data_IF_386115312638
#
_entry.id   IF_386115312638
#
_cell.length_a   1.000
_cell.length_b   1.000
_cell.length_c   1.000
_cell.angle_alpha   90.00
_cell.angle_beta   90.00
_cell.angle_gamma   90.00
#
_symmetry.space_group_name_H-M   'P 1'
#
loop_
_entity.id
_entity.type
_entity.pdbx_description
1 polymer ?
#
# COMPACT_ATOMS: atom_id res chain seq x y z
N UNK A 1 -37.83 -1.63 -13.03
CA UNK A 1 -36.72 -0.04 -12.73
C UNK A 1 -35.12 -0.53 -13.32
N UNK A 2 -34.68 -0.61 -14.15
CA UNK A 2 -33.44 -1.13 -14.46
C UNK A 2 -32.25 0.07 -13.81
N UNK A 3 -31.58 -0.08 -12.72
CA UNK A 3 -31.01 0.29 -11.84
C UNK A 3 -29.54 0.49 -12.75
N UNK A 4 -29.60 1.95 -13.87
CA UNK A 4 -27.78 2.07 -13.88
C UNK A 4 -27.02 1.71 -13.10
N UNK A 5 -26.23 0.61 -13.29
CA UNK A 5 -25.15 0.40 -12.52
C UNK A 5 -24.15 1.83 -12.68
N UNK A 6 -23.55 2.11 -11.74
CA UNK A 6 -23.06 3.61 -11.78
C UNK A 6 -21.16 3.20 -12.50
N UNK A 7 -20.67 3.93 -13.51
CA UNK A 7 -19.54 3.59 -13.85
C UNK A 7 -18.51 3.91 -12.88
N UNK A 8 -17.66 2.92 -12.62
CA UNK A 8 -16.42 2.58 -11.62
C UNK A 8 -17.11 1.75 -10.34
N UNK A 9 -18.48 1.48 -10.25
CA UNK A 9 -18.50 0.81 -9.38
C UNK A 9 -17.85 -0.94 -8.68
N UNK A 10 -17.92 -1.56 -10.47
CA UNK A 10 -16.85 -2.95 -9.91
C UNK A 10 -16.25 -3.04 -9.62
N UNK A 11 -14.88 -1.19 -9.93
CA UNK A 11 -13.55 -1.59 -10.12
C UNK A 11 -13.32 -0.96 -8.30
N UNK A 12 -14.57 -0.14 -7.86
CA UNK A 12 -14.22 0.40 -6.43
C UNK A 12 -14.51 -0.79 -5.53
N UNK A 13 -15.43 -0.88 -5.72
CA UNK A 13 -15.44 -2.84 -4.56
C UNK A 13 -15.07 -3.84 -5.13
N UNK A 14 -14.09 -4.13 -6.39
CA UNK A 14 -12.96 -4.54 -6.12
C UNK A 14 -11.80 -4.27 -5.23
N UNK A 15 -10.87 -3.06 -5.83
CA UNK A 15 -10.19 -2.69 -4.66
C UNK A 15 -10.97 -2.32 -3.22
N UNK A 16 -11.85 -2.13 -3.07
CA UNK A 16 -12.92 -2.38 -1.13
C UNK A 16 -12.19 -3.20 -0.82
N UNK A 17 -12.87 -4.62 -1.31
CA UNK A 17 -12.64 -5.63 -1.40
C UNK A 17 -10.59 -6.10 -0.89
N UNK A 18 -10.11 -5.84 -1.85
CA UNK A 18 -8.66 -5.81 -1.95
C UNK A 18 -8.13 -5.19 -0.85
N UNK A 19 -8.45 -3.52 0.05
CA UNK A 19 -7.94 -3.05 0.88
C UNK A 19 -8.29 -3.77 2.02
N UNK A 20 -9.59 -4.66 1.64
CA UNK A 20 -9.93 -5.24 3.40
C UNK A 20 -8.89 -6.66 3.65
N UNK A 21 -8.58 -7.21 2.76
CA UNK A 21 -7.75 -8.11 2.73
C UNK A 21 -6.01 -8.06 2.92
N UNK A 22 -5.57 -6.48 2.66
CA UNK A 22 -4.37 -5.93 2.92
C UNK A 22 -4.62 -5.38 4.73
N UNK A 23 -5.49 -4.94 5.01
CA UNK A 23 -5.96 -4.70 6.21
C UNK A 23 -5.82 -6.23 7.17
N UNK A 24 -6.70 -6.85 6.72
CA UNK A 24 -5.91 -8.20 7.47
C UNK A 24 -4.68 -8.69 7.55
N UNK A 25 -4.00 -8.66 6.44
CA UNK A 25 -2.27 -8.93 6.20
C UNK A 25 -1.79 -8.00 6.87
N UNK A 26 -1.71 -6.58 6.86
CA UNK A 26 -1.10 -6.07 7.81
C UNK A 26 -1.27 -6.07 9.43
N UNK A 27 -2.41 -6.47 10.16
CA UNK A 27 -2.79 -7.28 11.32
C UNK A 27 -2.11 -8.65 11.37
N UNK A 28 -1.82 -9.38 10.58
CA UNK A 28 -1.07 -10.74 10.46
C UNK A 28 0.56 -10.93 10.47
N UNK A 29 1.27 -9.93 9.76
CA UNK A 29 2.22 -8.76 10.25
C UNK A 29 2.58 -8.15 10.74
N UNK A 30 2.05 -8.02 12.13
CA UNK A 30 2.30 -7.23 13.35
C UNK A 30 3.23 -7.05 13.89
N UNK A 31 3.84 -8.52 14.07
CA UNK A 31 5.51 -8.78 14.52
C UNK A 31 6.80 -8.79 13.33
N UNK A 32 6.27 -8.03 11.99
CA UNK A 32 6.84 -8.04 11.36
C UNK A 32 8.03 -7.18 11.16
N UNK A 33 9.32 -6.78 11.32
CA UNK A 33 10.26 -5.85 11.15
C UNK A 33 10.00 -4.99 9.94
N UNK A 34 9.77 -3.40 10.22
CA UNK A 34 9.67 -2.68 9.06
C UNK A 34 10.47 -1.39 8.77
N UNK A 35 10.79 -1.07 7.90
CA UNK A 35 11.95 0.16 7.60
C UNK A 35 11.37 1.44 7.94
N UNK A 36 11.55 2.11 9.02
CA UNK A 36 11.28 3.29 9.35
C UNK A 36 12.44 4.10 9.43
N UNK A 37 12.19 5.60 9.32
CA UNK A 37 13.37 6.74 9.17
C UNK A 37 14.30 5.86 9.41
N UNK A 38 14.89 4.93 8.34
CA UNK A 38 16.11 5.38 7.34
C UNK A 38 16.56 3.64 8.16
N UNK A 39 15.96 3.01 8.96
CA UNK A 39 16.23 1.70 10.11
C UNK A 39 15.31 0.83 9.54
N UNK A 40 15.73 -0.67 10.05
CA UNK A 40 14.99 -1.37 10.01
C UNK A 40 14.16 -1.62 11.91
N UNK A 41 12.70 -1.83 12.01
CA UNK A 41 12.98 -1.46 12.96
C UNK A 41 11.75 -2.29 13.50
N UNK A 42 11.71 -3.21 14.71
CA UNK A 42 11.01 -4.20 15.25
C UNK A 42 10.00 -3.62 16.60
N UNK A 43 9.10 -4.63 17.47
CA UNK A 43 8.59 -4.26 18.51
C UNK A 43 7.52 -3.24 18.35
N UNK A 44 8.01 -2.13 19.40
CA UNK A 44 6.39 -1.78 18.88
C UNK A 44 6.47 -0.48 18.38
N UNK A 45 7.32 -0.04 17.58
CA UNK A 45 7.45 0.94 16.22
C UNK A 45 6.71 -0.08 14.94
N UNK A 46 7.26 -1.00 14.55
CA UNK A 46 6.26 -2.05 13.58
C UNK A 46 4.78 -2.25 14.35
N UNK A 47 4.59 -2.41 15.37
CA UNK A 47 3.31 -2.54 15.75
C UNK A 47 2.30 -1.48 15.51
N UNK A 48 3.08 -0.49 16.41
CA UNK A 48 2.21 0.93 15.88
C UNK A 48 2.09 1.13 14.13
N UNK A 49 3.30 1.02 13.54
CA UNK A 49 3.23 0.89 12.20
C UNK A 49 1.99 0.28 10.95
N UNK A 50 2.11 -1.16 11.48
CA UNK A 50 0.69 -2.13 10.98
C UNK A 50 -0.41 -2.21 11.63
N UNK A 51 -0.77 -1.06 12.60
CA UNK A 51 -1.59 -0.65 13.26
C UNK A 51 -2.20 -0.16 12.80
N UNK A 52 -1.61 1.10 12.05
CA UNK A 52 -1.47 2.45 11.30
C UNK A 52 -2.22 1.86 10.18
N UNK A 53 -1.10 1.30 9.43
CA UNK A 53 -1.38 0.85 7.71
C UNK A 53 -2.99 -0.24 7.67
N UNK A 54 -3.38 -1.02 8.89
CA UNK A 54 -4.19 -1.84 9.10
C UNK A 54 -5.69 -0.96 8.96
N UNK A 55 -5.49 0.25 9.96
CA UNK A 55 -6.86 0.61 9.99
C UNK A 55 -7.14 1.87 9.41
N UNK A 56 -6.20 2.67 7.97
CA UNK A 56 -6.05 2.94 6.80
C UNK A 56 -6.36 2.01 5.93
N UNK A 57 -6.51 1.17 5.57
CA UNK A 57 -7.12 0.62 4.74
C UNK A 57 -8.38 -0.18 4.75
N UNK A 58 -8.37 -0.46 6.09
CA UNK A 58 -10.00 -1.19 7.05
C UNK A 58 -11.05 0.70 6.32
N UNK A 59 -10.46 1.44 6.90
CA UNK A 59 -11.31 2.47 6.32
C UNK A 59 -11.31 3.05 5.11
N UNK A 60 -9.99 3.13 4.25
CA UNK A 60 -10.32 3.19 2.83
C UNK A 60 -10.83 1.86 2.41
N UNK A 61 -10.94 0.65 2.01
CA UNK A 61 -12.12 -0.44 2.09
C UNK A 61 -13.26 0.11 2.24
N UNK A 62 -13.77 0.41 3.18
CA UNK A 62 -15.36 0.59 3.73
C UNK A 62 -15.89 1.62 3.05
N UNK A 63 -14.61 2.83 2.84
CA UNK A 63 -15.06 4.10 2.32
C UNK A 63 -15.57 3.65 0.64
N UNK A 64 -14.76 2.99 -0.26
CA UNK A 64 -14.64 2.52 -1.60
C UNK A 64 -15.96 1.59 -2.14
N UNK A 65 -15.96 0.45 -0.68
CA UNK A 65 -17.61 -0.26 -0.69
C UNK A 65 -18.34 0.40 -1.01
N UNK A 66 -18.87 1.64 0.06
CA UNK A 66 -20.31 2.70 0.42
C UNK A 66 -20.19 3.37 0.07
N UNK A 67 -19.43 3.68 -0.74
CA UNK A 67 -19.59 4.74 -2.11
C UNK A 67 -19.08 6.02 -1.38
N UNK A 68 -18.66 6.25 -0.50
CA UNK A 68 -19.31 7.53 0.75
C UNK A 68 -17.66 8.87 0.54
N UNK A 69 -18.44 10.06 0.49
CA UNK A 69 -17.08 11.08 0.01
C UNK A 69 -16.05 11.18 0.97
N UNK A 70 -15.97 10.64 2.18
CA UNK A 70 -14.82 10.09 2.93
C UNK A 70 -13.85 8.91 2.36
N UNK A 71 -14.67 7.93 2.17
CA UNK A 71 -13.70 7.42 1.04
C UNK A 71 -12.99 7.91 -0.29
N UNK A 72 -13.40 8.67 -0.80
CA UNK A 72 -12.87 9.65 -1.97
C UNK A 72 -11.58 9.90 -1.15
N UNK A 73 -12.09 11.11 0.09
CA UNK A 73 -10.78 12.09 0.65
C UNK A 73 -9.75 10.64 0.97
N UNK A 74 -9.80 9.29 1.68
CA UNK A 74 -9.23 8.09 2.02
C UNK A 74 -8.21 7.92 1.17
N UNK A 75 -9.11 8.20 -0.35
CA UNK A 75 -7.96 7.54 -1.57
C UNK A 75 -6.89 8.30 -1.76
N UNK A 76 -6.87 9.48 -1.35
CA UNK A 76 -5.71 10.60 -1.50
C UNK A 76 -4.84 10.72 -0.38
N UNK A 77 -5.66 10.48 0.49
CA UNK A 77 -4.76 10.53 2.39
C UNK A 77 -4.12 9.42 1.95
N UNK A 78 -4.63 7.95 1.77
CA UNK A 78 -3.61 6.72 1.80
C UNK A 78 -2.70 6.90 0.90
N UNK A 79 -2.54 7.33 -0.19
CA UNK A 79 -1.86 7.74 -1.69
C UNK A 79 -0.35 8.29 -0.79
N UNK A 80 -0.95 9.42 -0.47
CA UNK A 80 0.10 10.02 0.15
C UNK A 80 0.85 9.83 1.20
N UNK A 81 0.15 9.51 2.14
CA UNK A 81 1.06 8.11 3.27
C UNK A 81 1.52 7.54 2.99
N UNK A 82 1.43 6.47 2.36
CA UNK A 82 2.02 5.52 1.48
C UNK A 82 3.63 6.12 0.47
N UNK A 83 3.29 7.28 -0.44
CA UNK A 83 4.08 7.75 -1.07
C UNK A 83 5.23 8.39 0.11
N UNK A 84 4.85 8.77 0.93
CA UNK A 84 6.04 9.86 1.85
C UNK A 84 6.52 8.34 2.61
N UNK A 85 6.04 7.42 2.94
CA UNK A 85 6.57 6.27 3.45
C UNK A 85 7.31 5.60 2.83
N UNK A 86 6.91 5.31 1.53
CA UNK A 86 7.97 4.60 0.15
C UNK A 86 9.22 5.72 -0.18
N UNK A 87 8.89 6.90 -0.08
CA UNK A 87 10.19 7.73 -0.45
C UNK A 87 11.31 8.04 0.46
N UNK A 88 10.52 7.79 2.06
CA UNK A 88 11.42 7.58 2.90
C UNK A 88 12.47 6.64 3.20
N UNK A 89 12.05 5.78 2.94
CA UNK A 89 13.08 4.27 2.67
C UNK A 89 13.56 3.74 1.33
N UNK A 90 12.84 4.74 0.56
CA UNK A 90 14.03 5.09 -0.98
C UNK A 90 15.55 5.89 -0.91
N UNK A 91 14.83 6.78 -0.32
CA UNK A 91 16.47 7.84 0.03
C UNK A 91 17.43 7.75 1.14
N UNK A 92 16.54 6.50 1.73
CA UNK A 92 17.69 5.79 3.02
C UNK A 92 18.30 4.84 2.45
N UNK A 93 19.72 5.28 1.66
CA UNK A 93 20.83 4.16 1.47
C UNK A 93 20.98 2.79 2.10
N UNK A 94 20.87 3.25 3.85
CA UNK A 94 21.11 2.17 4.56
C UNK A 94 19.95 1.31 4.82
N UNK A 95 18.88 1.66 4.82
CA UNK A 95 17.69 0.89 5.31
C UNK A 95 17.38 -0.03 3.69
N UNK A 96 17.91 0.27 2.96
CA UNK A 96 17.65 -0.51 1.30
C UNK A 96 18.92 -1.50 1.31
N UNK A 97 19.81 -1.00 1.66
CA UNK A 97 21.03 -2.08 1.90
C UNK A 97 20.67 -2.78 2.74
N UNK A 98 20.16 -2.17 3.87
CA UNK A 98 19.97 -3.96 4.89
C UNK A 98 19.20 -4.84 4.74
N UNK A 99 17.62 -4.06 3.98
CA UNK A 99 16.77 -5.03 3.39
C UNK A 99 17.05 -5.84 2.49
N UNK A 100 17.74 -5.34 1.08
CA UNK A 100 18.48 -6.27 0.06
C UNK A 100 19.01 -7.39 0.22
N UNK A 101 19.79 -7.20 1.57
CA UNK A 101 20.66 -8.30 2.35
C UNK A 101 19.75 -9.27 3.25
N UNK A 102 18.73 -9.04 3.56
CA UNK A 102 17.52 -9.67 4.53
C UNK A 102 17.17 -10.71 3.22
N UNK A 103 16.47 -9.85 2.16
CA UNK A 103 15.54 -10.55 0.89
C UNK A 103 16.39 -11.56 0.20
N UNK A 104 17.75 -10.84 -0.26
CA UNK A 104 18.84 -11.93 -0.85
C UNK A 104 18.99 -13.19 -0.21
N UNK A 105 19.02 -13.22 1.51
CA UNK A 105 19.24 -13.98 2.06
C UNK A 105 18.20 -15.40 2.49
N UNK A 106 17.11 -14.90 2.28
CA UNK A 106 15.04 -15.17 2.19
C UNK A 106 15.75 -16.18 0.66
N UNK A 107 16.28 -15.49 -0.87
CA UNK A 107 16.05 -15.88 -2.03
C UNK A 107 17.37 -16.57 -2.14
N UNK A 108 18.52 -16.41 -1.49
CA UNK A 108 19.57 -17.84 -1.62
C UNK A 108 19.34 -19.30 -2.11
N UNK A 109 17.79 -19.88 -1.43
CA UNK A 109 17.86 -21.33 -1.53
C UNK A 109 16.71 -21.51 -2.58
N UNK A 110 16.37 -20.80 -3.10
CA UNK A 110 15.41 -20.93 -4.62
C UNK A 110 16.41 -20.02 -5.66
N UNK A 111 17.42 -19.11 -5.40
CA UNK A 111 17.72 -18.31 -6.39
C UNK A 111 19.49 -18.56 -5.78
N UNK A 112 20.18 -19.78 -5.96
CA UNK A 112 21.67 -19.87 -5.30
C UNK A 112 22.41 -18.83 -6.15
N UNK A 113 23.38 -18.01 -5.44
CA UNK A 113 24.36 -17.09 -6.10
C UNK A 113 23.56 -15.58 -6.86
N UNK A 114 22.45 -15.47 -6.17
CA UNK A 114 21.90 -14.34 -6.61
C UNK A 114 22.50 -12.97 -5.80
N UNK A 115 22.89 -11.87 -7.24
CA UNK A 115 23.41 -10.64 -6.50
C UNK A 115 22.43 -9.54 -5.90
N UNK A 116 23.67 -9.36 -4.85
CA UNK A 116 22.98 -7.61 -4.14
C UNK A 116 22.20 -6.85 -4.98
N UNK A 117 23.38 -6.60 -5.48
CA UNK A 117 22.92 -5.08 -6.50
C UNK A 117 21.53 -5.48 -7.48
N UNK A 118 21.47 -6.73 -7.78
CA UNK A 118 20.13 -7.21 -8.56
C UNK A 118 19.34 -7.04 -7.79
N UNK A 119 18.87 -7.89 -6.82
CA UNK A 119 18.30 -7.54 -5.49
C UNK A 119 17.48 -6.09 -5.17
N UNK A 120 18.39 -5.32 -5.22
CA UNK A 120 18.75 -3.93 -5.04
C UNK A 120 18.20 -3.12 -5.98
N UNK A 121 18.34 -3.24 -6.63
CA UNK A 121 17.69 -2.52 -8.64
C UNK A 121 16.24 -3.09 -8.36
N UNK A 122 15.78 -4.47 -8.69
CA UNK A 122 14.24 -4.95 -8.64
C UNK A 122 13.62 -4.32 -7.11
N UNK A 123 13.94 -4.31 -5.90
CA UNK A 123 13.13 -3.43 -5.14
C UNK A 123 12.85 -2.04 -5.53
N UNK A 124 13.96 -1.46 -5.80
CA UNK A 124 13.55 0.07 -6.00
C UNK A 124 12.65 0.28 -7.17
N UNK A 125 12.58 -0.79 -8.35
CA UNK A 125 12.05 -0.57 -9.83
C UNK A 125 10.53 -1.03 -9.07
N UNK A 126 10.54 -1.90 -8.07
CA UNK A 126 9.02 -2.57 -7.53
C UNK A 126 8.42 -1.53 -6.77
N UNK A 127 9.24 -0.75 -6.15
CA UNK A 127 8.87 -0.15 -5.29
C UNK A 127 7.87 1.46 -5.64
N UNK A 128 8.88 1.48 -6.87
CA UNK A 128 8.39 3.24 -7.38
C UNK A 128 7.44 2.41 -8.33
N UNK A 129 6.86 1.17 -8.84
CA UNK A 129 5.95 0.97 -9.51
C UNK A 129 4.57 0.88 -8.91
N UNK A 130 4.58 0.80 -7.60
CA UNK A 130 3.49 0.41 -6.57
C UNK A 130 3.51 2.05 -6.17
N UNK A 131 4.06 2.96 -5.94
CA UNK A 131 3.65 4.19 -5.91
C UNK A 131 3.23 4.96 -7.03
N UNK A 132 3.74 4.37 -8.35
CA UNK A 132 2.76 5.25 -9.86
C UNK A 132 1.34 4.32 -9.83
N UNK A 133 1.26 3.10 -9.21
CA UNK A 133 0.06 2.54 -9.37
C UNK A 133 -0.76 3.31 -8.11
N UNK A 134 -0.56 3.16 -7.22
CA UNK A 134 -1.13 4.09 -6.03
C UNK A 134 -2.15 5.57 -6.45
N UNK A 135 -0.36 6.54 -7.36
CA UNK A 135 -1.37 7.76 -7.79
C UNK A 135 -2.16 7.21 -9.03
N UNK A 136 -1.87 6.28 -9.96
CA UNK A 136 -2.87 6.11 -11.07
C UNK A 136 -4.54 5.81 -10.34
N UNK A 137 -4.32 4.88 -9.39
CA UNK A 137 -5.89 4.46 -8.62
C UNK A 137 -6.32 5.78 -7.99
N UNK A 138 -5.47 6.71 -7.57
CA UNK A 138 -5.83 8.29 -7.42
C UNK A 138 -6.77 8.82 -8.14
N UNK A 139 -5.73 9.28 -9.22
CA UNK A 139 -6.36 10.09 -10.50
C UNK A 139 -7.71 9.30 -10.78
N UNK A 140 -7.90 7.68 -11.10
CA UNK A 140 -9.07 6.91 -11.53
C UNK A 140 -10.19 7.44 -10.52
N UNK A 141 -9.89 7.55 -9.03
CA UNK A 141 -10.57 7.97 -8.12
C UNK A 141 -11.35 9.49 -8.53
N UNK A 142 -10.21 10.45 -8.88
CA UNK A 142 -10.41 11.85 -9.21
C UNK A 142 -11.48 11.62 -10.26
N UNK A 143 -10.90 11.16 -11.59
CA UNK A 143 -11.84 11.33 -12.50
C UNK A 143 -13.56 10.19 -12.51
N UNK A 144 -13.54 9.53 -11.30
CA UNK A 144 -14.52 8.87 -11.30
C UNK A 144 -15.23 9.51 -9.77
N UNK A 145 -14.90 10.83 -9.52
CA UNK A 145 -15.69 11.82 -8.05
C UNK A 145 -17.08 10.98 -8.04
N UNK A 146 -18.02 11.44 -9.28
CA UNK A 146 -19.44 11.62 -9.37
C UNK A 146 -19.52 9.53 -8.69
N UNK A 147 -18.86 8.60 -8.26
CA UNK A 147 -19.33 7.74 -7.98
C UNK A 147 -19.41 7.62 -6.56
N UNK A 148 -19.19 8.77 -5.62
CA UNK A 148 -19.09 8.98 -4.82
C UNK A 148 -19.73 10.06 -3.81
N UNK A 149 -20.71 10.44 -4.89
CA UNK A 149 -21.67 12.03 -4.53
C UNK A 149 -22.51 11.47 -4.24
N UNK A 150 -23.56 10.70 -4.08
CA UNK A 150 -25.40 10.14 -4.60
C UNK A 150 -26.34 9.49 -3.08
N UNK A 151 -25.39 9.73 -2.38
CA UNK A 151 -25.68 8.91 -0.98
C UNK A 151 -25.98 9.75 0.24
N UNK A 152 -26.84 10.70 -0.58
CA UNK A 152 -27.55 11.96 0.70
C UNK A 152 -28.82 12.54 0.03
#
# INVERSE_FOLDING_TARGET
MTTERKKGHFTFRTAGVLFLISAVWELLSISSEVPLFGEIRGGAGAVVYHVVYAALFLALGIGLWSATKWGYLLAFVTTTVYTLDKLQFLLSRQAMESYAVQMQAALESQMPGIDRAFVSQVLMLVLILFMLCWWGFALYTWWRRDYFGNNS
#
